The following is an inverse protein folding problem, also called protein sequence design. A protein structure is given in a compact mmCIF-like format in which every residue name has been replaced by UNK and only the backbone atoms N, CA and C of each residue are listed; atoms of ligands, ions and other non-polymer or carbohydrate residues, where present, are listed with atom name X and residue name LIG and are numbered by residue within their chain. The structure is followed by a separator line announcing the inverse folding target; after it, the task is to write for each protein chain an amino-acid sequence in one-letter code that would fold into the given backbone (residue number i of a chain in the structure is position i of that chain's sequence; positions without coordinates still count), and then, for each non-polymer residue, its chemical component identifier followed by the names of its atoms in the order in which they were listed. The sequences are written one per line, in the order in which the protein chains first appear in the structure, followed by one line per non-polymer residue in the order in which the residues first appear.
data_IF_701815863708
#
_entry.id   IF_701815863708
#
_cell.length_a   1.000
_cell.length_b   1.000
_cell.length_c   1.000
_cell.angle_alpha   90.00
_cell.angle_beta   90.00
_cell.angle_gamma   90.00
#
_symmetry.space_group_name_H-M   'P 1'
#
loop_
_entity.id
_entity.type
_entity.pdbx_description
1 polymer ?
#
# COMPACT_ATOMS: atom_id res chain seq x y z
N UNK A 1 20.34 -8.54 -0.47
CA UNK A 1 19.83 -7.31 -0.15
C UNK A 1 18.61 -6.80 -1.61
N UNK A 2 17.45 -6.39 -1.26
CA UNK A 2 16.76 -5.97 -2.34
C UNK A 2 16.06 -5.11 -2.88
N UNK A 3 17.36 -4.58 -3.40
CA UNK A 3 17.77 -3.28 -3.88
C UNK A 3 16.80 -2.98 -5.43
N UNK A 4 16.44 -4.17 -6.11
CA UNK A 4 16.15 -4.01 -7.75
C UNK A 4 14.97 -4.88 -7.73
N UNK A 5 14.14 -5.04 -6.79
CA UNK A 5 12.80 -5.49 -6.89
C UNK A 5 11.64 -4.38 -6.54
N UNK A 6 11.19 -3.92 -7.75
CA UNK A 6 9.55 -3.41 -7.40
C UNK A 6 8.98 -4.56 -7.29
N UNK A 7 8.33 -4.19 -6.23
CA UNK A 7 7.16 -4.53 -5.50
C UNK A 7 5.50 -4.13 -6.23
N UNK A 8 5.19 -4.74 -7.11
CA UNK A 8 3.58 -4.13 -7.54
C UNK A 8 2.52 -5.04 -6.48
N UNK A 9 1.47 -3.60 -6.13
CA UNK A 9 0.61 -4.08 -5.43
C UNK A 9 -1.18 -3.74 -5.72
N UNK A 10 -1.84 -4.39 -6.06
CA UNK A 10 -3.34 -4.15 -6.91
C UNK A 10 -3.95 -3.15 -5.30
N UNK A 11 -4.38 -2.35 -5.96
CA UNK A 11 -5.35 -1.74 -4.79
C UNK A 11 -6.86 -1.62 -5.77
N UNK A 12 -7.65 -2.12 -5.21
CA UNK A 12 -8.94 -2.22 -5.02
C UNK A 12 -10.08 -1.48 -4.62
N UNK A 13 -10.79 -0.46 -5.32
CA UNK A 13 -11.88 -0.05 -5.14
C UNK A 13 -12.53 -0.79 -4.40
N UNK A 14 -13.68 -0.64 -3.75
CA UNK A 14 -14.46 -1.39 -3.11
C UNK A 14 -16.03 -0.57 -3.28
N UNK A 15 -17.38 -1.26 -3.08
CA UNK A 15 -18.67 -0.85 -3.30
C UNK A 15 -18.70 0.07 -2.81
N UNK A 16 -18.19 0.58 -1.53
CA UNK A 16 -18.31 1.56 -0.36
C UNK A 16 -17.37 2.58 -0.60
N UNK A 17 -17.06 2.60 -1.74
CA UNK A 17 -15.75 4.18 -1.76
C UNK A 17 -14.45 3.72 -0.58
N UNK A 18 -14.34 2.72 -0.64
CA UNK A 18 -12.95 2.45 0.23
C UNK A 18 -11.95 1.51 -0.80
N UNK A 19 -10.35 1.67 -0.49
CA UNK A 19 -9.46 1.27 -1.10
C UNK A 19 -8.88 0.03 -0.31
N UNK A 20 -8.30 -1.12 -1.05
CA UNK A 20 -7.79 -1.63 -0.39
C UNK A 20 -6.58 -2.60 -1.12
N UNK A 21 -5.60 -2.78 -0.68
CA UNK A 21 -4.78 -3.30 -1.07
C UNK A 21 -5.18 -5.04 -1.17
N UNK A 22 -5.09 -5.51 -2.30
CA UNK A 22 -5.72 -7.23 -2.07
C UNK A 22 -4.80 -8.11 -1.48
N UNK A 23 -5.16 -8.90 -0.58
CA UNK A 23 -4.69 -9.54 0.84
C UNK A 23 -4.50 -9.12 1.81
N UNK A 24 -4.25 -7.86 1.88
CA UNK A 24 -4.90 -6.58 3.17
C UNK A 24 -5.95 -7.39 3.90
N UNK A 25 -6.26 -6.97 5.30
CA UNK A 25 -7.32 -6.95 5.84
C UNK A 25 -7.88 -5.44 6.16
N UNK A 26 -7.48 -4.54 5.64
CA UNK A 26 -7.27 -3.11 6.02
C UNK A 26 -7.75 -1.97 4.83
N UNK A 27 -9.08 -1.52 5.23
CA UNK A 27 -9.68 -0.47 3.57
C UNK A 27 -9.27 0.67 4.16
N UNK A 28 -9.63 1.61 3.31
CA UNK A 28 -9.14 3.06 3.49
C UNK A 28 -10.18 4.05 2.75
N UNK A 29 -10.24 4.86 3.53
CA UNK A 29 -11.77 6.31 2.69
C UNK A 29 -10.34 6.76 1.81
N UNK A 30 -9.47 7.01 1.11
CA UNK A 30 -8.50 7.39 0.53
C UNK A 30 -7.23 6.83 0.27
N UNK A 31 -6.80 6.96 -0.98
CA UNK A 31 -5.59 6.64 -1.49
C UNK A 31 -4.18 7.52 -0.49
N UNK A 32 -4.17 9.07 -0.18
CA UNK A 32 -3.72 8.98 1.03
C UNK A 32 -3.24 8.25 2.06
N UNK A 33 -4.42 8.02 3.02
CA UNK A 33 -4.53 7.42 3.78
C UNK A 33 -4.07 5.98 3.77
N UNK A 34 -4.26 5.60 2.35
CA UNK A 34 -3.77 4.25 2.12
C UNK A 34 -1.93 4.33 2.63
N UNK A 35 -1.68 4.96 1.79
CA UNK A 35 0.03 5.27 1.71
C UNK A 35 0.79 5.90 2.86
N UNK A 36 -0.40 6.74 3.77
CA UNK A 36 0.10 7.24 5.37
C UNK A 36 0.21 5.87 6.54
N UNK A 37 -0.93 5.02 6.29
CA UNK A 37 -1.28 4.02 6.59
C UNK A 37 0.55 3.30 6.59
N UNK A 38 0.94 2.94 5.33
CA UNK A 38 2.11 1.86 5.10
C UNK A 38 3.43 2.62 5.28
N UNK A 39 3.28 4.02 5.74
CA UNK A 39 4.58 4.77 6.02
C UNK A 39 4.78 4.18 7.48
N UNK A 40 3.93 3.43 8.13
CA UNK A 40 4.22 3.10 9.52
C UNK A 40 4.12 0.87 9.58
N UNK A 41 2.85 1.19 9.02
CA UNK A 41 2.43 -0.21 8.92
C UNK A 41 3.21 -1.41 7.11
N UNK A 42 4.14 -2.17 7.08
CA UNK A 42 4.23 -2.83 6.61
C UNK A 42 3.64 -4.18 5.46
N UNK A 43 3.36 -3.77 4.21
CA UNK A 43 2.30 -4.51 3.23
C UNK A 43 2.55 -5.71 2.95
N UNK A 44 1.94 -6.66 3.29
CA UNK A 44 1.68 -8.33 3.18
C UNK A 44 2.40 -8.81 2.10
N UNK A 45 2.84 -9.65 1.86
CA UNK A 45 3.62 -10.43 2.48
C UNK A 45 4.76 -10.36 2.55
N UNK A 46 5.72 -9.07 2.85
CA UNK A 46 7.09 -8.82 2.70
C UNK A 46 7.27 -7.71 3.73
N UNK A 47 6.26 -7.35 4.68
CA UNK A 47 6.36 -6.70 5.59
C UNK A 47 7.40 -5.28 5.48
N UNK A 48 7.46 -5.11 4.18
CA UNK A 48 8.14 -3.77 3.85
C UNK A 48 7.23 -2.27 4.23
N UNK A 49 7.97 -1.00 4.53
CA UNK A 49 6.96 0.34 4.49
C UNK A 49 7.25 0.91 3.62
N UNK A 50 6.59 1.70 2.86
CA UNK A 50 6.84 3.65 2.16
C UNK A 50 7.34 3.98 2.96
N UNK A 51 8.66 4.66 2.04
CA UNK A 51 9.26 5.87 2.93
C UNK A 51 9.22 6.94 1.96
N UNK A 52 10.31 7.50 1.06
CA UNK A 52 9.91 8.32 0.07
C UNK A 52 9.46 8.09 -0.88
N UNK A 53 8.66 9.07 -1.60
CA UNK A 53 7.49 8.83 -2.85
C UNK A 53 8.81 9.02 -4.06
N UNK A 54 8.58 8.62 -5.44
CA UNK A 54 9.31 9.08 -6.36
C UNK A 54 8.31 10.15 -7.31
N UNK A 55 9.48 10.51 -7.75
CA UNK A 55 9.05 11.92 -8.40
C UNK A 55 8.20 11.85 -9.55
N UNK A 56 7.74 12.75 -10.40
CA UNK A 56 6.54 12.80 -11.31
C UNK A 56 7.45 12.48 -12.88
#
# INVERSE_FOLDING_TARGET
RSKDRCRHYMVQMQPNARYVILGEDRAHASLTELVQYHQSVGIKPFMEILTTPCGQ
#
